data_IF_845968203136
#
_entry.id   IF_845968203136
#
_cell.length_a   1.000
_cell.length_b   1.000
_cell.length_c   1.000
_cell.angle_alpha   90.00
_cell.angle_beta   90.00
_cell.angle_gamma   90.00
#
_symmetry.space_group_name_H-M   'P 1'
#
loop_
_entity.id
_entity.type
_entity.pdbx_description
1 polymer ?
#
# COMPACT_ATOMS: atom_id res chain seq x y z
N UNK A 1 50.95 23.70 -26.90
CA UNK A 1 50.27 23.97 -25.75
C UNK A 1 48.11 23.81 -25.57
N UNK A 2 48.20 23.57 -27.08
CA UNK A 2 46.52 23.62 -27.03
C UNK A 2 46.18 22.44 -27.05
N UNK A 3 46.83 21.54 -27.60
CA UNK A 3 45.97 19.73 -27.60
C UNK A 3 45.76 19.34 -25.83
N UNK A 4 46.49 19.77 -25.12
CA UNK A 4 46.03 19.22 -23.59
C UNK A 4 45.23 19.75 -22.87
N UNK A 5 44.79 21.11 -23.52
CA UNK A 5 43.57 21.75 -22.94
C UNK A 5 41.87 21.70 -23.39
N UNK A 6 41.95 20.57 -24.60
CA UNK A 6 40.54 19.96 -24.89
C UNK A 6 39.96 18.77 -24.56
N UNK A 7 41.33 17.75 -23.97
CA UNK A 7 41.18 16.62 -23.24
C UNK A 7 40.90 17.15 -21.53
N UNK A 8 41.07 18.38 -21.00
CA UNK A 8 40.48 18.61 -20.03
C UNK A 8 39.26 19.10 -20.30
N UNK A 9 39.26 19.54 -20.90
CA UNK A 9 37.29 20.36 -21.23
C UNK A 9 36.30 19.19 -20.94
N UNK A 10 37.17 18.23 -21.95
CA UNK A 10 35.95 16.59 -22.19
C UNK A 10 36.48 15.71 -20.89
N UNK A 11 37.20 15.61 -19.95
CA UNK A 11 36.80 15.00 -18.56
C UNK A 11 35.72 16.01 -17.54
N UNK A 12 35.83 17.40 -17.79
CA UNK A 12 35.36 18.30 -17.18
C UNK A 12 33.83 18.28 -17.11
N UNK A 13 32.98 17.58 -18.35
CA UNK A 13 32.11 17.62 -19.10
C UNK A 13 31.32 16.28 -18.88
N UNK A 14 32.16 15.16 -18.72
CA UNK A 14 32.22 13.77 -18.84
C UNK A 14 30.81 13.23 -17.18
N UNK A 15 31.26 14.41 -16.39
CA UNK A 15 31.13 14.02 -14.75
C UNK A 15 30.10 15.03 -14.01
N UNK A 16 29.13 15.19 -15.25
CA UNK A 16 28.27 15.53 -14.76
C UNK A 16 26.80 14.51 -14.82
N UNK A 17 26.83 13.57 -13.62
CA UNK A 17 25.90 12.67 -14.15
C UNK A 17 24.96 12.70 -13.51
N UNK A 18 23.77 12.77 -14.71
CA UNK A 18 22.35 12.94 -14.71
C UNK A 18 21.97 12.08 -13.88
N UNK A 19 21.99 12.20 -12.32
CA UNK A 19 21.21 11.84 -11.48
C UNK A 19 19.41 12.23 -11.79
N UNK A 20 19.25 11.45 -12.89
CA UNK A 20 17.47 11.23 -12.77
C UNK A 20 17.16 11.26 -11.60
N UNK A 21 16.63 11.92 -10.69
CA UNK A 21 16.60 11.55 -9.67
C UNK A 21 14.61 11.57 -10.10
N UNK A 22 14.67 10.16 -10.70
CA UNK A 22 13.32 9.74 -10.60
C UNK A 22 12.55 10.52 -9.19
N UNK A 23 11.09 10.96 -10.28
CA UNK A 23 10.57 11.71 -8.99
C UNK A 23 9.75 10.61 -8.33
N UNK A 24 10.00 10.17 -7.34
CA UNK A 24 9.00 9.17 -5.93
C UNK A 24 8.15 9.73 -6.14
N UNK A 25 6.67 8.96 -7.19
CA UNK A 25 5.79 9.56 -7.19
C UNK A 25 4.77 8.70 -6.47
N UNK A 26 3.57 8.95 -6.33
CA UNK A 26 2.40 8.27 -6.04
C UNK A 26 1.99 7.38 -7.16
N UNK A 27 1.26 6.62 -6.72
CA UNK A 27 0.93 5.78 -7.56
C UNK A 27 -0.38 6.43 -8.81
N UNK A 28 -0.07 6.44 -10.01
CA UNK A 28 -0.72 7.00 -10.77
C UNK A 28 -2.04 7.06 -10.96
N UNK A 29 -2.75 5.97 -10.89
CA UNK A 29 -3.90 5.47 -11.20
C UNK A 29 -4.94 5.51 -10.25
N UNK A 30 -4.66 6.24 -9.46
CA UNK A 30 -5.39 6.13 -7.97
C UNK A 30 -6.65 6.73 -8.01
N UNK A 31 -7.78 6.31 -7.59
CA UNK A 31 -9.38 6.75 -8.14
C UNK A 31 -9.24 8.54 -7.66
N UNK A 32 -10.18 9.14 -7.74
CA UNK A 32 -9.97 10.33 -7.36
C UNK A 32 -10.10 10.60 -6.11
N UNK A 33 -10.89 9.66 -5.01
CA UNK A 33 -11.29 10.12 -3.87
C UNK A 33 -10.14 9.19 -2.92
N UNK A 34 -9.33 9.09 -3.32
CA UNK A 34 -8.14 8.67 -2.64
C UNK A 34 -6.98 9.33 -2.72
N UNK A 35 -6.23 10.06 -1.64
CA UNK A 35 -5.64 11.22 -1.78
C UNK A 35 -3.89 10.25 -1.10
N UNK A 36 -2.76 10.65 -1.86
CA UNK A 36 -1.70 10.07 -1.44
C UNK A 36 -0.58 11.72 -1.38
N UNK A 37 0.09 11.24 -0.50
CA UNK A 37 1.33 12.31 -0.03
C UNK A 37 2.56 11.46 0.70
N UNK A 38 3.49 11.84 0.08
CA UNK A 38 4.55 11.71 0.05
C UNK A 38 5.20 12.06 1.45
N UNK A 39 6.01 11.77 2.54
CA UNK A 39 6.47 12.30 3.45
C UNK A 39 8.14 11.72 3.77
N UNK A 40 8.96 12.71 3.64
CA UNK A 40 10.44 11.81 3.34
C UNK A 40 10.70 10.54 3.11
N UNK A 41 10.08 10.12 1.29
CA UNK A 41 10.26 8.82 0.87
C UNK A 41 9.27 7.87 1.44
N UNK A 42 8.18 8.19 2.42
CA UNK A 42 7.13 7.46 2.59
C UNK A 42 6.15 7.97 2.13
N UNK A 43 5.31 6.34 1.33
CA UNK A 43 3.84 7.05 0.81
C UNK A 43 2.76 6.40 1.23
N UNK A 44 2.16 7.51 1.90
CA UNK A 44 0.90 6.97 2.44
C UNK A 44 -0.28 7.73 1.66
N UNK A 45 -1.54 6.05 1.31
CA UNK A 45 -2.37 6.63 0.59
C UNK A 45 -3.84 6.51 1.35
N UNK A 46 -4.59 7.55 1.12
CA UNK A 46 -5.68 7.53 2.13
C UNK A 46 -7.11 7.35 1.61
N UNK A 47 -8.22 6.98 1.37
CA UNK A 47 -9.31 7.11 0.45
C UNK A 47 -10.59 6.72 1.61
N UNK A 48 -11.12 7.66 0.94
CA UNK A 48 -12.36 7.75 1.88
C UNK A 48 -13.97 7.80 1.39
N UNK A 49 -15.04 7.31 1.99
CA UNK A 49 -16.06 7.35 1.48
C UNK A 49 -16.45 7.60 0.30
N UNK A 50 -17.54 6.61 -0.06
CA UNK A 50 -18.08 6.08 -1.23
C UNK A 50 -17.39 5.34 -1.87
N UNK A 51 -15.91 4.66 -1.47
CA UNK A 51 -15.03 3.80 -2.26
C UNK A 51 -15.22 2.54 -2.33
N UNK A 52 -15.09 1.91 -3.58
CA UNK A 52 -15.12 0.24 -3.93
C UNK A 52 -13.84 0.31 -3.30
N UNK A 53 -14.10 -0.79 -2.50
CA UNK A 53 -12.55 -1.62 -2.39
C UNK A 53 -11.67 -2.28 -3.76
N UNK A 54 -12.62 -2.74 -4.26
CA UNK A 54 -11.96 -3.59 -5.49
C UNK A 54 -11.47 -2.44 -6.47
N UNK A 55 -12.20 -1.68 -6.37
CA UNK A 55 -11.49 -0.65 -7.15
C UNK A 55 -10.11 -0.21 -7.29
N UNK A 56 -10.37 0.57 -5.46
CA UNK A 56 -9.08 1.15 -4.86
C UNK A 56 -8.17 -0.04 -5.20
N UNK A 57 -7.95 -1.66 -4.49
CA UNK A 57 -6.87 -2.63 -4.74
C UNK A 57 -6.86 -2.91 -6.03
N UNK A 58 -7.23 -2.63 -7.47
CA UNK A 58 -7.38 -2.83 -8.51
C UNK A 58 -6.24 -1.60 -9.03
N UNK A 59 -6.65 -0.84 -8.47
CA UNK A 59 -5.89 0.73 -9.29
C UNK A 59 -4.25 0.35 -8.77
N UNK A 60 -3.98 -0.44 -8.05
CA UNK A 60 -2.64 -0.96 -7.56
C UNK A 60 -1.63 -0.97 -8.32
N UNK A 61 -0.64 -0.62 -8.28
CA UNK A 61 0.81 -1.23 -9.04
C UNK A 61 1.18 -2.36 -8.55
N UNK A 62 1.36 -3.02 -8.55
CA UNK A 62 2.28 -4.28 -7.90
C UNK A 62 3.72 -3.79 -8.00
N UNK A 63 4.14 -2.77 -8.54
CA UNK A 63 5.91 -2.86 -8.04
C UNK A 63 5.89 -0.91 -7.33
N UNK A 64 4.60 -0.61 -7.33
CA UNK A 64 4.63 0.67 -6.28
C UNK A 64 4.96 0.62 -4.95
N UNK A 65 5.45 0.87 -4.18
CA UNK A 65 6.09 0.46 -2.67
C UNK A 65 5.08 1.66 -2.13
N UNK A 66 4.54 1.11 -0.90
CA UNK A 66 3.28 2.05 -0.12
C UNK A 66 3.58 1.84 1.14
N UNK A 67 4.03 2.61 1.70
CA UNK A 67 4.57 2.56 3.27
C UNK A 67 3.02 2.51 4.14
N UNK A 68 1.77 3.17 3.40
CA UNK A 68 0.63 3.19 3.97
C UNK A 68 -0.27 3.19 3.21
N UNK A 69 -1.35 2.41 3.28
CA UNK A 69 -2.81 2.45 2.76
C UNK A 69 -3.82 2.17 3.13
N UNK A 70 -4.66 3.21 3.55
CA UNK A 70 -5.88 3.25 4.32
C UNK A 70 -6.99 3.70 3.90
N UNK A 71 -8.20 2.59 4.00
CA UNK A 71 -9.14 2.70 3.21
C UNK A 71 -10.31 2.80 4.74
N UNK A 72 -10.87 3.65 4.28
CA UNK A 72 -12.06 4.31 5.28
C UNK A 72 -13.49 4.53 5.22
N UNK A 73 -14.53 3.65 5.61
CA UNK A 73 -16.28 4.00 5.42
C UNK A 73 -16.46 3.55 3.70
N UNK A 74 -15.79 2.22 3.19
CA UNK A 74 -16.02 1.53 1.66
C UNK A 74 -17.73 1.81 1.49
N UNK A 75 -18.07 1.98 -0.22
CA UNK A 75 -19.00 2.12 -0.56
C UNK A 75 -18.91 1.24 -1.71
N UNK A 76 -19.94 0.67 -1.99
CA UNK A 76 -20.92 -0.46 -0.95
C UNK A 76 -19.77 -1.08 -0.06
N UNK A 77 -20.41 -1.40 0.60
CA UNK A 77 -19.88 -2.31 1.99
C UNK A 77 -19.70 -3.45 1.37
N UNK A 78 -18.46 -4.45 1.77
CA UNK A 78 -18.30 -5.75 1.19
C UNK A 78 -18.26 -6.79 2.34
N UNK A 79 -18.97 -7.52 2.21
CA UNK A 79 -19.34 -8.61 3.01
C UNK A 79 -18.15 -9.89 3.60
N UNK A 80 -17.48 -9.96 2.24
CA UNK A 80 -15.88 -10.54 2.23
C UNK A 80 -15.05 -10.52 1.67
N UNK A 81 -13.67 -10.33 2.42
CA UNK A 81 -12.41 -9.89 1.80
C UNK A 81 -12.04 -10.55 0.83
N UNK A 82 -11.97 -10.72 -0.49
CA UNK A 82 -11.16 -11.79 -1.61
C UNK A 82 -9.66 -11.85 -1.05
N UNK A 83 -8.81 -12.54 -1.74
CA UNK A 83 -7.60 -12.29 -2.23
C UNK A 83 -6.98 -10.96 -2.37
N UNK A 84 -6.15 -10.27 -1.49
CA UNK A 84 -5.69 -9.11 -2.21
C UNK A 84 -4.73 -9.45 -3.68
N UNK A 85 -4.58 -8.12 -4.33
CA UNK A 85 -3.76 -8.35 -5.41
C UNK A 85 -2.97 -8.11 -5.17
N UNK A 86 -1.56 -8.62 -5.59
CA UNK A 86 -0.47 -8.74 -5.72
C UNK A 86 -0.09 -6.66 -5.16
N UNK A 87 0.66 -6.60 -4.24
CA UNK A 87 0.95 -5.02 -3.84
C UNK A 87 2.24 -5.06 -2.70
N UNK A 88 3.08 -3.92 -2.65
CA UNK A 88 4.40 -3.51 -1.76
C UNK A 88 3.75 -2.81 -0.77
N UNK A 89 2.92 -3.39 0.21
CA UNK A 89 2.19 -2.24 1.51
C UNK A 89 2.77 -2.91 2.70
N UNK A 90 3.44 -1.75 3.38
CA UNK A 90 3.81 -1.65 4.63
C UNK A 90 2.57 -2.21 5.85
N UNK A 91 1.85 -1.16 5.67
CA UNK A 91 0.75 -1.25 6.53
C UNK A 91 -0.55 -0.59 5.97
N UNK A 92 -1.38 -1.88 5.95
CA UNK A 92 -2.96 -1.72 5.52
C UNK A 92 -3.86 -1.49 6.54
N UNK A 93 -4.70 -0.52 6.86
CA UNK A 93 -5.90 -0.43 6.96
C UNK A 93 -6.94 -0.38 6.39
N UNK A 94 -7.68 -1.32 6.79
CA UNK A 94 -9.16 -1.27 6.16
C UNK A 94 -10.50 -0.93 7.48
N UNK A 95 -10.80 -0.12 7.76
CA UNK A 95 -11.81 0.67 8.50
C UNK A 95 -13.02 1.10 8.28
N UNK A 96 -14.41 0.31 8.88
CA UNK A 96 -15.30 1.10 8.36
C UNK A 96 -16.22 0.04 6.82
N UNK A 97 -16.00 -0.98 6.79
CA UNK A 97 -16.14 -1.37 5.15
C UNK A 97 -17.20 -2.63 5.37
N UNK A 98 -17.65 -2.63 6.80
CA UNK A 98 -18.58 -3.87 6.61
C UNK A 98 -17.97 -5.65 6.21
N UNK A 99 -16.92 -5.62 6.57
CA UNK A 99 -16.70 -6.73 6.14
C UNK A 99 -16.55 -8.07 7.36
N UNK A 100 -17.18 -9.00 6.92
CA UNK A 100 -17.71 -10.17 7.73
C UNK A 100 -17.11 -11.44 7.92
N UNK A 101 -16.08 -11.71 6.95
CA UNK A 101 -15.48 -12.70 6.65
C UNK A 101 -14.62 -12.16 5.40
N UNK A 102 -13.30 -13.34 5.71
CA UNK A 102 -12.05 -12.95 4.61
C UNK A 102 -11.48 -14.21 4.61
N UNK A 103 -11.37 -14.41 3.28
CA UNK A 103 -10.82 -15.27 2.74
C UNK A 103 -9.90 -16.28 2.78
N UNK A 104 -9.53 -16.92 3.33
CA UNK A 104 -8.70 -17.97 3.70
C UNK A 104 -7.07 -17.25 3.41
N UNK A 105 -7.06 -17.12 1.90
CA UNK A 105 -6.00 -16.61 1.40
C UNK A 105 -5.56 -15.40 0.96
N UNK A 106 -6.56 -14.16 1.87
CA UNK A 106 -6.81 -12.97 1.26
C UNK A 106 -4.98 -12.44 1.27
N UNK A 107 -4.33 -13.09 2.07
CA UNK A 107 -3.03 -11.98 2.56
C UNK A 107 -1.76 -12.81 1.70
N UNK A 108 -2.10 -14.08 0.10
CA UNK A 108 -0.63 -14.78 0.22
C UNK A 108 -0.03 -13.39 -1.37
N UNK A 109 -0.44 -13.30 -1.69
CA UNK A 109 -0.36 -11.66 -2.32
C UNK A 109 0.72 -10.54 -1.62
N UNK A 110 0.35 -10.46 -0.45
CA UNK A 110 1.27 -9.13 0.15
C UNK A 110 1.98 -9.91 1.60
N UNK A 111 2.19 -11.17 1.98
CA UNK A 111 2.77 -11.77 3.11
C UNK A 111 3.63 -11.71 3.25
N UNK A 112 4.99 -11.12 2.50
CA UNK A 112 6.06 -10.64 2.81
C UNK A 112 6.32 -9.56 2.84
N UNK A 113 5.31 -8.46 2.64
CA UNK A 113 5.69 -6.88 2.78
C UNK A 113 5.03 -6.38 4.07
N UNK A 114 4.16 -7.26 4.33
CA UNK A 114 3.03 -6.64 5.29
C UNK A 114 3.36 -6.68 7.07
N UNK A 115 3.92 -5.66 7.45
CA UNK A 115 4.14 -4.96 8.81
C UNK A 115 3.12 -4.57 10.02
N UNK A 116 1.98 -3.96 9.54
CA UNK A 116 1.02 -3.83 10.20
C UNK A 116 -0.39 -4.06 9.67
N UNK A 117 -1.10 -4.76 9.77
CA UNK A 117 -2.92 -4.65 9.57
C UNK A 117 -3.43 -4.56 10.46
N UNK A 118 -4.63 -3.72 10.09
CA UNK A 118 -5.76 -3.28 10.64
C UNK A 118 -6.89 -3.34 9.75
N UNK A 119 -7.97 -4.12 10.78
CA UNK A 119 -9.53 -4.35 9.81
C UNK A 119 -10.17 -3.88 11.23
N UNK A 120 -10.61 -2.81 11.37
CA UNK A 120 -11.25 -2.32 12.62
C UNK A 120 -12.69 -1.55 12.70
N UNK A 121 -13.40 -1.58 13.03
CA UNK A 121 -15.12 -1.06 12.92
C UNK A 121 -15.60 -1.72 11.75
N UNK A 122 -15.11 -3.14 11.23
CA UNK A 122 -15.78 -4.07 10.92
C UNK A 122 -16.63 -5.45 11.18
N UNK A 123 -17.13 -5.91 10.48
CA UNK A 123 -18.36 -7.35 11.73
C UNK A 123 -17.68 -8.16 11.17
N UNK A 124 -16.56 -8.45 11.64
CA UNK A 124 -15.95 -10.18 11.72
C UNK A 124 -15.99 -11.03 13.15
N UNK A 125 -16.92 -11.68 12.52
CA UNK A 125 -17.10 -13.10 13.48
C UNK A 125 -15.90 -13.56 14.20
N UNK A 126 -14.83 -13.56 13.62
CA UNK A 126 -13.48 -14.40 13.95
C UNK A 126 -12.09 -13.48 13.65
N UNK A 127 -11.09 -14.21 13.92
CA UNK A 127 -10.16 -13.65 14.02
C UNK A 127 -9.64 -14.14 12.51
N UNK A 128 -8.58 -13.74 11.35
CA UNK A 128 -8.69 -14.68 10.28
C UNK A 128 -7.33 -15.10 10.84
N UNK A 129 -6.99 -15.95 10.23
CA UNK A 129 -5.12 -16.68 10.32
C UNK A 129 -4.38 -15.80 9.65
N UNK A 130 -3.38 -15.51 10.38
CA UNK A 130 -2.48 -14.56 9.98
C UNK A 130 -1.11 -15.40 9.94
N UNK A 131 -1.02 -16.63 9.63
CA UNK A 131 0.03 -17.50 9.84
C UNK A 131 1.17 -17.37 8.64
N UNK A 132 0.73 -16.97 7.76
CA UNK A 132 0.76 -16.25 6.19
C UNK A 132 1.83 -15.12 6.42
N UNK A 133 1.50 -13.80 7.22
CA UNK A 133 1.81 -12.66 7.50
C UNK A 133 3.23 -12.69 7.82
N UNK A 134 4.39 -13.55 7.48
CA UNK A 134 5.53 -13.69 8.24
C UNK A 134 6.56 -12.42 8.58
N UNK A 135 6.06 -11.34 8.03
CA UNK A 135 6.80 -10.03 8.31
C UNK A 135 5.96 -9.06 9.69
N UNK A 136 4.57 -9.12 10.38
CA UNK A 136 3.73 -9.00 10.49
C UNK A 136 3.93 -8.93 12.01
N UNK A 137 4.00 -7.40 12.62
CA UNK A 137 4.60 -6.90 13.84
C UNK A 137 3.49 -6.37 14.68
N UNK A 138 2.02 -6.03 13.96
CA UNK A 138 1.15 -5.62 14.32
C UNK A 138 -0.05 -6.01 13.71
N UNK A 139 -1.53 -5.94 14.51
CA UNK A 139 -2.47 -6.47 13.96
C UNK A 139 -3.91 -5.93 15.07
N UNK A 140 -4.60 -5.25 14.69
CA UNK A 140 -5.76 -4.77 15.27
C UNK A 140 -7.10 -4.94 14.49
N UNK A 141 -7.93 -5.89 15.36
CA UNK A 141 -9.34 -6.33 15.07
C UNK A 141 -10.36 -5.39 16.30
N UNK A 142 -9.97 -4.47 16.26
CA UNK A 142 -10.98 -3.64 17.44
C UNK A 142 -11.82 -3.53 16.38
N UNK A 143 -13.28 -3.16 17.34
CA UNK A 143 -14.51 -2.58 16.79
C UNK A 143 -15.12 -3.64 15.84
N UNK A 144 -14.86 -4.87 16.04
CA UNK A 144 -16.02 -6.14 15.45
C UNK A 144 -16.25 -6.58 15.96
N UNK A 145 -17.40 -8.15 15.94
CA UNK A 145 -17.94 -8.86 16.56
C UNK A 145 -17.21 -9.94 16.58
N UNK A 146 -15.74 -10.32 17.31
CA UNK A 146 -15.23 -11.52 17.36
C UNK A 146 -16.22 -12.06 18.69
N UNK A 147 -16.36 -13.24 18.13
CA UNK A 147 -16.78 -13.98 19.31
C UNK A 147 -15.89 -15.33 19.95
N UNK A 148 -15.57 -15.40 21.10
CA UNK A 148 -14.76 -16.44 20.90
C UNK A 148 -15.64 -17.70 22.32
N UNK A 149 -16.27 -18.41 21.21
CA UNK A 149 -16.61 -19.99 21.51
C UNK A 149 -15.90 -20.83 21.18
#
# INVERSE_FOLDING_TARGET
MKRNLLLFLILLYGCISVYAILPIRCPSNLPLFCKCENQMDKFRVTCHNGSNINTILSSLDPEDTIDKLEIHNCEPKIKKLQILPPMKVKSLTIDGCGIEEIDENAWNNVALELDELKLTNNLLKKIPSLIQLTNLISADFSHNQVCYR
#
